data_IF_288701904726
#
_entry.id   IF_288701904726
#
_cell.length_a   1.000
_cell.length_b   1.000
_cell.length_c   1.000
_cell.angle_alpha   90.00
_cell.angle_beta   90.00
_cell.angle_gamma   90.00
#
_symmetry.space_group_name_H-M   'P 1'
#
loop_
_entity.id
_entity.type
_entity.pdbx_description
1 polymer ?
#
# COMPACT_ATOMS: atom_id res chain seq x y z
N UNK A 1 -52.22 21.43 -18.17
CA UNK A 1 -51.95 20.33 -17.29
C UNK A 1 -50.95 19.47 -17.79
N UNK A 2 -49.70 19.56 -17.18
CA UNK A 2 -48.83 19.08 -16.36
C UNK A 2 -48.62 17.53 -16.29
N UNK A 3 -48.00 16.55 -15.82
CA UNK A 3 -46.78 16.70 -15.57
C UNK A 3 -45.80 15.96 -15.91
N UNK A 4 -44.39 16.46 -16.25
CA UNK A 4 -43.04 15.83 -16.69
C UNK A 4 -42.67 15.79 -15.24
N UNK A 5 -42.39 14.61 -14.48
CA UNK A 5 -41.74 14.14 -13.01
C UNK A 5 -40.51 13.32 -13.15
N UNK A 6 -39.37 14.20 -14.04
CA UNK A 6 -38.39 13.80 -13.25
C UNK A 6 -38.22 12.61 -12.50
N UNK A 7 -37.64 11.67 -13.38
CA UNK A 7 -36.63 10.44 -12.88
C UNK A 7 -35.51 11.08 -12.96
N UNK A 8 -35.04 11.72 -11.81
CA UNK A 8 -33.63 11.54 -11.66
C UNK A 8 -32.61 10.83 -11.79
N UNK A 9 -31.63 10.97 -12.76
CA UNK A 9 -30.52 10.56 -12.73
C UNK A 9 -29.99 10.00 -11.62
N UNK A 10 -29.96 8.51 -10.82
CA UNK A 10 -28.65 8.34 -9.79
C UNK A 10 -27.91 7.44 -10.95
N UNK A 11 -27.28 7.91 -11.71
CA UNK A 11 -26.04 7.89 -12.19
C UNK A 11 -24.58 7.53 -11.19
N UNK A 12 -24.81 6.55 -10.42
CA UNK A 12 -23.85 6.33 -9.41
C UNK A 12 -22.37 6.53 -10.33
N UNK A 13 -21.68 7.74 -10.27
CA UNK A 13 -20.46 7.82 -11.10
C UNK A 13 -19.93 7.67 -11.00
N UNK A 14 -19.31 6.11 -11.02
CA UNK A 14 -18.22 5.46 -11.29
C UNK A 14 -16.97 5.89 -11.88
N UNK A 15 -17.01 6.73 -12.86
CA UNK A 15 -16.18 6.99 -13.59
C UNK A 15 -15.09 8.14 -12.34
N UNK A 16 -14.37 7.04 -11.57
CA UNK A 16 -12.83 7.66 -11.61
C UNK A 16 -12.91 7.96 -10.36
N UNK A 17 -12.89 7.11 -9.11
CA UNK A 17 -11.57 7.37 -8.26
C UNK A 17 -10.84 8.00 -8.00
N UNK A 18 -10.53 8.89 -8.84
CA UNK A 18 -9.12 9.50 -8.57
C UNK A 18 -8.32 9.88 -7.55
N UNK A 19 -7.45 8.44 -7.57
CA UNK A 19 -6.45 8.76 -6.23
C UNK A 19 -5.72 10.23 -5.98
N UNK A 20 -6.19 10.57 -4.57
CA UNK A 20 -6.08 12.18 -4.44
C UNK A 20 -4.37 11.73 -3.78
N UNK A 21 -3.65 13.17 -3.55
CA UNK A 21 -2.63 13.47 -2.83
C UNK A 21 -2.96 13.03 -1.25
N UNK A 22 -4.39 13.49 -1.40
CA UNK A 22 -5.12 13.51 0.38
C UNK A 22 -5.02 11.97 1.06
N UNK A 23 -5.14 11.16 -0.52
CA UNK A 23 -5.65 9.75 0.07
C UNK A 23 -4.30 9.07 0.32
N UNK A 24 -3.43 9.65 -0.10
CA UNK A 24 -1.68 9.59 0.42
C UNK A 24 -2.00 9.83 1.49
N UNK A 25 -1.64 11.01 2.18
CA UNK A 25 -1.63 11.75 3.47
C UNK A 25 -2.51 11.07 4.44
N UNK A 26 -3.83 10.35 4.18
CA UNK A 26 -4.93 9.71 4.79
C UNK A 26 -3.96 8.39 5.21
N UNK A 27 -3.51 7.20 4.38
CA UNK A 27 -3.09 6.34 4.34
C UNK A 27 -1.96 5.95 5.05
N UNK A 28 -0.80 7.60 4.91
CA UNK A 28 0.12 7.49 6.18
C UNK A 28 -0.57 7.59 7.40
N UNK A 29 -1.30 8.78 7.65
CA UNK A 29 -1.83 9.69 9.08
C UNK A 29 -2.52 7.92 9.71
N UNK A 30 -3.26 7.01 9.68
CA UNK A 30 -4.03 5.92 9.57
C UNK A 30 -2.61 5.05 10.07
N UNK A 31 -1.24 4.90 9.09
CA UNK A 31 -0.39 3.81 9.79
C UNK A 31 0.43 4.35 10.54
N UNK A 32 0.95 5.54 10.50
CA UNK A 32 1.88 5.85 11.36
C UNK A 32 1.99 5.93 12.61
N UNK A 33 2.43 5.47 13.54
CA UNK A 33 2.89 5.15 15.15
C UNK A 33 2.11 3.78 15.22
N UNK A 34 1.51 3.50 14.19
CA UNK A 34 0.63 1.98 15.07
C UNK A 34 1.28 0.56 15.38
N UNK A 35 2.32 0.38 14.27
CA UNK A 35 3.66 0.24 14.61
C UNK A 35 4.53 0.01 15.87
N UNK A 36 4.92 -0.53 16.60
CA UNK A 36 5.96 0.46 17.76
C UNK A 36 6.26 -0.83 18.60
N UNK A 37 5.81 -1.71 18.40
CA UNK A 37 6.07 -2.67 19.42
C UNK A 37 5.96 -4.27 18.83
N UNK A 38 5.90 -5.51 19.64
CA UNK A 38 5.11 -6.59 18.96
C UNK A 38 3.68 -6.75 19.67
N UNK A 39 2.98 -6.68 18.62
CA UNK A 39 1.66 -6.82 18.55
C UNK A 39 0.55 -7.95 18.13
N UNK A 40 1.35 -8.96 18.46
CA UNK A 40 1.18 -10.42 17.94
C UNK A 40 1.73 -11.67 19.45
N UNK A 41 0.56 -12.79 19.51
CA UNK A 41 1.26 -13.28 20.01
C UNK A 41 2.77 -14.64 20.26
N UNK A 42 3.56 -14.08 20.82
CA UNK A 42 5.27 -14.71 20.15
C UNK A 42 5.36 -15.45 21.18
N UNK A 43 5.54 -16.93 21.13
CA UNK A 43 6.46 -17.53 22.43
C UNK A 43 8.23 -17.62 21.84
N UNK A 44 9.18 -17.07 22.77
CA UNK A 44 10.18 -16.93 22.71
C UNK A 44 11.28 -17.56 24.20
N UNK A 45 11.90 -18.15 23.07
CA UNK A 45 12.89 -18.80 24.15
C UNK A 45 11.98 -20.19 25.00
N UNK A 46 12.71 -20.88 25.16
CA UNK A 46 12.36 -22.07 26.07
C UNK A 46 11.20 -22.16 27.22
N UNK A 47 11.44 -21.08 27.84
CA UNK A 47 9.71 -20.83 28.67
C UNK A 47 9.08 -20.67 28.17
N UNK A 48 8.97 -20.20 26.65
CA UNK A 48 7.94 -19.40 25.45
C UNK A 48 7.40 -18.60 26.23
N UNK A 49 8.17 -17.23 26.52
CA UNK A 49 7.72 -16.31 27.44
C UNK A 49 6.58 -15.04 25.50
N UNK A 50 5.69 -14.92 26.58
CA UNK A 50 4.87 -13.91 25.51
C UNK A 50 5.04 -12.61 25.52
N UNK A 51 5.26 -12.36 24.21
CA UNK A 51 6.03 -10.86 24.16
C UNK A 51 4.71 -10.26 23.86
N UNK A 52 3.88 -10.34 23.54
CA UNK A 52 2.49 -9.53 23.02
C UNK A 52 2.67 -8.05 23.76
N UNK A 53 2.61 -7.21 23.16
CA UNK A 53 2.31 -5.52 23.86
C UNK A 53 3.62 -5.35 24.41
N UNK A 54 4.55 -5.91 24.60
CA UNK A 54 6.06 -5.73 25.25
C UNK A 54 6.98 -4.97 24.25
N UNK A 55 7.76 -3.99 25.26
CA UNK A 55 8.63 -3.37 24.88
C UNK A 55 10.00 -3.97 24.94
N UNK A 56 10.92 -3.69 23.86
CA UNK A 56 12.70 -3.68 25.16
C UNK A 56 12.85 -3.24 26.23
N UNK A 57 12.79 -2.18 26.55
CA UNK A 57 12.82 -1.86 27.58
C UNK A 57 11.94 -2.53 28.87
N UNK A 58 10.65 -2.90 28.62
CA UNK A 58 10.07 -3.72 29.58
C UNK A 58 10.79 -5.31 29.75
N UNK A 59 11.09 -5.79 28.54
CA UNK A 59 12.01 -6.99 28.94
C UNK A 59 12.94 -6.93 29.80
N UNK A 60 13.89 -5.78 29.45
CA UNK A 60 14.67 -5.20 29.95
C UNK A 60 14.87 -5.07 31.82
N UNK A 61 13.39 -4.81 32.48
CA UNK A 61 12.93 -4.76 33.37
C UNK A 61 12.57 -6.35 33.85
N UNK A 62 12.14 -6.77 33.40
CA UNK A 62 11.39 -8.38 33.45
C UNK A 62 13.13 -9.59 33.35
N UNK A 63 14.18 -8.54 32.63
CA UNK A 63 15.41 -9.60 32.57
C UNK A 63 15.75 -9.05 34.10
N UNK A 64 16.13 -8.19 34.69
CA UNK A 64 16.42 -7.43 36.47
C UNK A 64 15.76 -7.95 37.44
N UNK A 65 14.53 -8.27 37.37
CA UNK A 65 13.65 -8.89 38.32
C UNK A 65 13.53 -10.90 38.26
N UNK A 66 14.04 -11.23 37.66
CA UNK A 66 14.23 -12.61 36.87
C UNK A 66 15.48 -13.07 37.28
N UNK A 67 15.86 -14.25 37.57
CA UNK A 67 17.27 -14.97 38.22
C UNK A 67 17.18 -16.32 37.23
N UNK A 68 18.81 -16.43 36.77
CA UNK A 68 19.51 -18.02 36.08
C UNK A 68 19.17 -17.51 34.82
N UNK A 69 17.91 -18.95 34.42
CA UNK A 69 18.00 -19.16 32.73
C UNK A 69 17.17 -18.19 32.51
N UNK A 70 15.81 -17.58 33.10
CA UNK A 70 14.81 -16.65 33.22
C UNK A 70 15.54 -15.50 32.51
N UNK A 71 16.14 -14.98 33.53
CA UNK A 71 17.00 -13.61 33.14
C UNK A 71 17.66 -13.69 31.95
N UNK A 72 18.55 -14.13 31.06
CA UNK A 72 19.14 -14.68 29.89
C UNK A 72 17.70 -14.63 28.73
N UNK A 73 16.93 -15.58 28.84
CA UNK A 73 15.76 -15.82 28.00
C UNK A 73 15.30 -14.07 28.02
N UNK A 74 15.11 -13.62 29.22
CA UNK A 74 14.84 -11.68 28.98
C UNK A 74 15.43 -11.12 28.02
N UNK A 75 16.73 -11.24 28.41
CA UNK A 75 17.87 -10.53 27.63
C UNK A 75 17.75 -10.58 25.99
N UNK A 76 17.83 -11.55 26.08
CA UNK A 76 17.47 -11.77 24.22
C UNK A 76 16.35 -11.54 23.91
N UNK A 77 15.04 -11.48 24.78
CA UNK A 77 13.94 -11.21 24.15
C UNK A 77 14.07 -9.82 24.36
N UNK A 78 14.74 -8.68 25.10
CA UNK A 78 14.87 -7.37 25.00
C UNK A 78 15.68 -6.74 23.64
N UNK A 79 16.59 -8.00 23.47
CA UNK A 79 17.31 -7.42 22.26
C UNK A 79 16.68 -7.77 21.05
N UNK A 80 15.96 -9.12 20.60
CA UNK A 80 14.75 -9.14 19.85
C UNK A 80 13.82 -7.61 19.72
N UNK A 81 12.93 -7.62 20.69
CA UNK A 81 12.43 -6.59 20.62
C UNK A 81 12.98 -4.88 20.25
N UNK A 82 14.12 -4.46 20.50
CA UNK A 82 14.45 -3.58 20.36
C UNK A 82 14.80 -3.70 18.61
N UNK A 83 15.06 -4.82 17.85
CA UNK A 83 15.12 -5.18 16.65
C UNK A 83 13.78 -4.83 15.70
N UNK A 84 12.83 -5.20 16.21
CA UNK A 84 11.55 -4.76 16.31
C UNK A 84 11.36 -3.36 15.87
N UNK A 85 11.89 -2.33 16.94
CA UNK A 85 11.16 -1.34 17.33
C UNK A 85 12.16 -0.52 16.19
N UNK A 86 13.26 -0.72 16.27
CA UNK A 86 14.18 -0.68 14.97
C UNK A 86 13.77 -0.52 13.41
N UNK A 87 13.04 -1.45 13.93
CA UNK A 87 12.52 -1.69 11.99
C UNK A 87 11.44 -0.84 12.25
N UNK A 88 10.56 -0.66 13.24
CA UNK A 88 9.25 -0.13 12.83
C UNK A 88 9.46 1.61 12.87
N UNK A 89 10.68 1.87 13.50
CA UNK A 89 10.90 3.40 13.11
C UNK A 89 11.29 3.48 11.62
N UNK A 90 12.53 2.85 10.84
CA UNK A 90 12.81 3.05 9.87
C UNK A 90 11.98 2.41 8.98
N UNK A 91 10.91 1.38 9.00
CA UNK A 91 9.53 1.58 7.94
C UNK A 91 8.89 2.93 7.86
N UNK A 92 8.84 3.50 9.40
CA UNK A 92 7.96 4.93 9.04
C UNK A 92 9.01 6.27 8.86
N UNK A 93 10.25 5.94 8.36
CA UNK A 93 11.12 7.10 8.26
C UNK A 93 10.82 6.93 6.37
N UNK A 94 10.83 5.46 6.37
CA UNK A 94 10.50 5.28 4.19
C UNK A 94 9.02 5.80 4.38
N UNK A 95 8.15 5.40 5.33
CA UNK A 95 6.70 5.97 4.43
C UNK A 95 6.61 7.13 4.67
N UNK A 96 7.27 8.06 5.63
CA UNK A 96 7.24 9.44 5.81
C UNK A 96 7.97 10.27 4.62
N UNK A 97 8.82 9.33 3.90
CA UNK A 97 9.87 9.71 2.54
C UNK A 97 8.47 9.70 1.46
N UNK A 98 8.08 8.53 1.56
CA UNK A 98 7.49 8.21 0.51
C UNK A 98 6.03 9.03 0.60
N UNK A 99 5.33 9.85 1.41
CA UNK A 99 4.54 10.58 1.48
C UNK A 99 4.85 11.64 0.69
N UNK A 100 6.43 12.83 1.31
CA UNK A 100 6.51 13.79 1.00
C UNK A 100 6.97 13.68 -0.39
N UNK A 101 7.11 13.04 -0.62
CA UNK A 101 7.73 12.83 -2.59
C UNK A 101 6.14 12.68 -3.29
N UNK A 102 5.53 12.06 -2.74
CA UNK A 102 4.10 11.74 -3.61
C UNK A 102 3.33 13.00 -3.61
N UNK A 103 3.57 14.19 -2.38
CA UNK A 103 2.94 15.64 -2.18
C UNK A 103 3.63 16.40 -3.26
N UNK A 104 4.95 16.21 -3.67
CA UNK A 104 5.80 16.72 -4.25
C UNK A 104 5.80 16.34 -5.71
N UNK A 105 4.80 15.74 -6.35
CA UNK A 105 4.22 15.31 -7.54
C UNK A 105 5.55 13.91 -7.59
N UNK A 106 7.04 13.56 -7.29
CA UNK A 106 7.45 12.68 -8.07
C UNK A 106 7.24 10.98 -7.34
N UNK A 107 6.18 10.85 -7.99
CA UNK A 107 5.24 9.39 -7.74
C UNK A 107 6.19 8.60 -7.95
N UNK A 108 7.10 7.92 -9.08
CA UNK A 108 8.03 7.16 -8.71
C UNK A 108 9.10 6.45 -7.77
N UNK A 109 9.40 7.89 -7.65
CA UNK A 109 10.31 7.84 -6.13
C UNK A 109 9.58 7.29 -5.08
N UNK A 110 8.35 8.54 -5.21
CA UNK A 110 7.45 8.22 -3.24
C UNK A 110 7.36 6.49 -3.48
N UNK A 111 7.06 5.67 -4.73
CA UNK A 111 6.49 4.82 -4.74
C UNK A 111 7.69 3.41 -3.95
N UNK A 112 8.41 3.68 -4.56
CA UNK A 112 10.13 2.98 -4.03
C UNK A 112 9.98 3.04 -2.83
N UNK A 113 9.53 4.27 -2.29
CA UNK A 113 10.13 4.09 -0.18
C UNK A 113 8.94 3.73 0.31
N UNK A 114 7.56 3.87 -0.38
CA UNK A 114 6.60 3.18 0.04
C UNK A 114 6.76 1.51 0.15
N UNK A 115 7.31 1.06 -1.41
CA UNK A 115 7.99 -0.06 -1.07
C UNK A 115 8.88 -0.72 -0.54
N UNK A 116 10.08 -0.01 0.08
CA UNK A 116 10.95 -0.56 1.56
C UNK A 116 9.95 -0.09 2.85
N UNK A 117 9.17 0.32 2.97
CA UNK A 117 8.34 0.16 4.24
C UNK A 117 7.64 -0.98 4.70
N UNK A 118 6.98 -1.16 3.33
CA UNK A 118 6.32 -2.46 3.12
C UNK A 118 7.26 -3.86 3.27
N UNK A 119 8.41 -3.98 3.04
CA UNK A 119 9.42 -4.71 2.42
C UNK A 119 10.13 -4.81 4.08
N UNK A 120 10.44 -3.66 4.64
CA UNK A 120 10.42 -3.63 6.29
C UNK A 120 9.49 -4.38 7.14
N UNK A 121 8.37 -4.33 6.96
CA UNK A 121 7.24 -4.58 7.96
C UNK A 121 7.27 -5.92 7.78
N UNK A 122 7.16 -6.25 6.32
CA UNK A 122 6.99 -7.60 5.81
C UNK A 122 7.65 -8.91 6.52
N UNK A 123 9.05 -8.87 6.98
CA UNK A 123 9.60 -9.35 7.79
C UNK A 123 8.78 -9.68 9.26
N UNK A 124 7.90 -8.73 9.50
CA UNK A 124 7.32 -9.56 10.56
C UNK A 124 5.69 -9.88 10.86
N UNK A 125 5.17 -10.72 11.24
CA UNK A 125 3.79 -10.90 11.58
C UNK A 125 3.20 -10.04 11.73
N UNK A 126 2.07 -9.53 10.80
CA UNK A 126 0.93 -8.68 11.33
C UNK A 126 1.01 -7.33 10.60
N UNK A 127 2.15 -7.14 10.49
CA UNK A 127 2.66 -5.78 10.24
C UNK A 127 2.85 -4.95 8.90
N UNK A 128 1.73 -5.54 7.85
CA UNK A 128 1.33 -4.89 6.83
C UNK A 128 0.53 -3.67 6.93
N UNK A 129 1.17 -2.79 7.72
CA UNK A 129 0.33 -1.23 8.15
C UNK A 129 0.80 -0.35 7.02
N UNK A 130 2.14 -0.49 5.96
CA UNK A 130 2.27 0.45 5.09
C UNK A 130 1.41 -0.02 3.77
N UNK A 131 0.59 -1.33 2.92
CA UNK A 131 0.53 -1.47 2.42
C UNK A 131 -0.35 -0.41 2.31
N UNK A 132 -1.68 0.08 2.51
CA UNK A 132 -2.71 0.83 2.20
C UNK A 132 -1.69 2.18 1.22
N UNK A 133 -0.59 2.67 1.87
CA UNK A 133 -0.10 3.71 1.74
C UNK A 133 0.63 3.43 -0.10
N UNK A 134 1.63 2.09 -0.31
CA UNK A 134 2.13 1.76 -1.42
C UNK A 134 0.63 1.66 -2.51
N UNK A 135 -0.35 1.20 -1.93
CA UNK A 135 -1.58 0.85 -2.79
C UNK A 135 -2.15 2.54 -3.33
N UNK A 136 -2.03 3.40 -2.53
CA UNK A 136 -2.38 5.17 -2.63
C UNK A 136 -1.63 5.55 -3.95
N UNK A 137 -0.51 5.41 -3.58
CA UNK A 137 1.04 6.31 -4.61
C UNK A 137 0.97 5.66 -5.81
N UNK A 138 0.95 3.86 -6.11
CA UNK A 138 0.98 3.09 -7.02
C UNK A 138 -0.63 3.29 -7.82
N UNK A 139 -1.80 3.79 -7.25
CA UNK A 139 -3.09 4.11 -8.17
C UNK A 139 -2.51 5.47 -8.67
N UNK A 140 -2.23 6.33 -7.63
CA UNK A 140 -2.17 7.29 -8.26
C UNK A 140 -1.26 8.04 -9.27
N UNK A 141 -0.42 6.97 -9.35
CA UNK A 141 0.71 6.71 -10.28
C UNK A 141 0.28 6.22 -11.92
N UNK A 142 -0.79 5.36 -11.62
CA UNK A 142 -1.43 4.80 -12.60
C UNK A 142 -2.50 5.80 -13.03
N UNK A 143 -2.85 6.93 -12.42
CA UNK A 143 -4.20 7.75 -13.15
C UNK A 143 -3.44 9.20 -13.82
N UNK A 144 -2.11 9.46 -13.65
CA UNK A 144 -1.44 10.59 -14.26
C UNK A 144 -1.02 9.58 -15.53
N UNK A 145 -0.40 8.41 -15.74
CA UNK A 145 0.06 7.70 -16.90
C UNK A 145 -1.17 7.69 -17.81
N UNK A 146 -2.21 7.19 -17.39
CA UNK A 146 -3.83 7.12 -18.09
C UNK A 146 -3.73 8.78 -18.60
N UNK A 147 -3.95 9.86 -17.94
CA UNK A 147 -3.72 11.02 -18.73
C UNK A 147 -2.75 11.54 -19.25
N UNK A 148 -1.93 11.01 -19.30
CA UNK A 148 -0.21 11.63 -20.16
C UNK A 148 -0.75 11.00 -21.92
N UNK A 149 -1.46 9.36 -21.86
CA UNK A 149 -1.73 8.89 -23.11
C UNK A 149 -2.66 9.23 -24.30
N UNK A 150 -2.28 10.10 -25.01
CA UNK A 150 -3.78 10.98 -25.87
C UNK A 150 -4.31 9.71 -26.87
N UNK A 151 -3.61 8.52 -26.48
CA UNK A 151 -4.08 7.47 -27.95
C UNK A 151 -5.30 6.64 -28.21
N UNK A 152 -6.06 7.74 -27.15
CA UNK A 152 -7.69 6.67 -27.30
C UNK A 152 -8.58 7.80 -28.15
N UNK A 153 -8.21 8.80 -28.77
CA UNK A 153 -9.33 9.42 -29.48
C UNK A 153 -9.31 8.91 -30.98
N UNK A 154 -8.86 8.18 -31.56
CA UNK A 154 -8.99 7.58 -32.56
C UNK A 154 -10.14 6.40 -33.16
N UNK A 155 -11.25 7.31 -33.44
CA UNK A 155 -12.22 6.84 -34.16
C UNK A 155 -11.60 5.81 -35.13
N UNK A 156 -13.05 4.48 -35.21
CA UNK A 156 -12.37 3.72 -36.32
C UNK A 156 -12.69 4.61 -37.55
N UNK A 157 -12.11 4.85 -37.98
CA UNK A 157 -12.58 5.20 -39.53
C UNK A 157 -13.07 3.91 -40.58
N UNK A 158 -14.00 3.82 -40.52
CA UNK A 158 -14.87 2.50 -41.19
C UNK A 158 -14.52 3.28 -42.25
N UNK A 159 -13.58 2.72 -43.28
CA UNK A 159 -13.12 2.45 -44.47
C UNK A 159 -14.01 1.58 -45.66
N UNK A 160 -15.22 2.52 -45.94
CA UNK A 160 -15.73 1.20 -46.79
C UNK A 160 -15.46 1.42 -47.85
N UNK A 161 -14.57 0.10 -48.48
CA UNK A 161 -14.07 0.46 -49.86
C UNK A 161 -13.60 -0.76 -50.62
N UNK A 162 -14.40 -1.70 -51.61
CA UNK A 162 -13.61 -2.62 -52.56
C UNK A 162 -14.81 -3.75 -52.85
N UNK A 163 -16.06 -3.88 -53.16
CA UNK A 163 -16.13 -4.90 -53.77
C UNK A 163 -16.53 -4.72 -55.07
N UNK A 164 -14.98 -5.07 -56.07
CA UNK A 164 -15.68 -4.88 -57.57
C UNK A 164 -15.86 -6.39 -57.85
N UNK A 165 -16.82 -6.70 -58.89
CA UNK A 165 -17.59 -7.45 -59.69
C UNK A 165 -16.63 -7.73 -60.94
N UNK A 166 -16.03 -9.02 -61.09
CA UNK A 166 -15.13 -8.83 -62.35
C UNK A 166 -15.81 -10.86 -62.59
N UNK A 167 -16.78 -10.43 -63.85
CA UNK A 167 -17.51 -11.82 -64.13
C UNK A 167 -16.61 -12.10 -65.45
N UNK A 168 -15.84 -13.45 -65.61
CA UNK A 168 -15.12 -14.37 -66.84
C UNK A 168 -16.18 -15.16 -66.98
N UNK A 169 -16.90 -14.67 -68.62
CA UNK A 169 -17.67 -16.16 -69.26
C UNK A 169 -16.39 -16.93 -69.68
N UNK A 170 -16.82 -18.37 -69.55
CA UNK A 170 -16.26 -19.30 -70.75
C UNK A 170 -17.33 -20.13 -71.38
N UNK A 171 -16.85 -19.80 -72.65
CA UNK A 171 -18.06 -20.52 -73.70
C UNK A 171 -16.53 -21.30 -74.83
N UNK A 172 -16.82 -22.41 -74.49
CA UNK A 172 -16.43 -23.27 -76.37
C UNK A 172 -15.08 -22.78 -76.93
#
# INVERSE_FOLDING_TARGET
MANASEETRNGIDWQRMEMSVDDVTNAYQQAAGRWSNCDWPTAFGRSSLDLNGLKSSQATLLARATAGRESEEWRAAARWLGEIEEAARQAEVEAKAAMHLATAGRLPEALRHAQRAVEISGAYPRARIWEPLRAAIAGLLGTRRHRNDPSHDVEPRTVREGAAQVRVVAAN
#
